data_IF_799933263242
#
_entry.id   IF_799933263242
#
_cell.length_a   1.000
_cell.length_b   1.000
_cell.length_c   1.000
_cell.angle_alpha   90.00
_cell.angle_beta   90.00
_cell.angle_gamma   90.00
#
_symmetry.space_group_name_H-M   'P 1'
#
loop_
_entity.id
_entity.type
_entity.pdbx_description
1 polymer ?
#
# COMPACT_ATOMS: atom_id res chain seq x y z
N UNK A 1 12.57 -9.01 -12.46
CA UNK A 1 11.51 -8.68 -11.87
C UNK A 1 10.82 -7.06 -12.12
N UNK A 2 9.88 -6.59 -12.02
CA UNK A 2 9.16 -5.09 -12.56
C UNK A 2 8.70 -4.95 -11.38
N UNK A 3 8.52 -4.26 -10.76
CA UNK A 3 8.21 -3.40 -9.07
C UNK A 3 7.93 -2.12 -9.91
N UNK A 4 6.60 -1.50 -9.82
CA UNK A 4 6.01 -0.32 -9.69
C UNK A 4 5.26 0.45 -8.56
N UNK A 5 6.07 1.40 -7.98
CA UNK A 5 5.11 2.17 -7.19
C UNK A 5 4.31 3.74 -7.32
N UNK A 6 3.46 3.15 -6.52
CA UNK A 6 2.70 4.83 -7.23
C UNK A 6 1.37 5.29 -6.01
N UNK A 7 1.69 6.53 -5.84
CA UNK A 7 0.66 7.28 -4.86
C UNK A 7 -0.65 7.92 -5.80
N UNK A 8 -1.57 7.12 -5.57
CA UNK A 8 -2.37 7.32 -6.11
C UNK A 8 -3.53 8.26 -5.86
N UNK A 9 -3.33 8.65 -4.57
CA UNK A 9 -4.28 9.91 -4.54
C UNK A 9 -5.92 9.70 -5.05
N UNK A 10 -5.97 8.82 -3.83
CA UNK A 10 -7.51 8.59 -4.05
C UNK A 10 -7.51 7.42 -5.18
N UNK A 11 -7.68 6.32 -5.50
CA UNK A 11 -8.00 4.88 -6.28
C UNK A 11 -9.37 4.90 -6.85
N UNK A 12 -10.23 5.72 -6.44
CA UNK A 12 -11.74 5.77 -7.07
C UNK A 12 -11.30 7.02 -8.43
N UNK A 13 -10.72 7.75 -7.91
CA UNK A 13 -10.55 9.08 -8.88
C UNK A 13 -9.57 8.65 -10.23
N UNK A 14 -8.73 7.64 -9.06
CA UNK A 14 -7.80 7.35 -10.38
C UNK A 14 -8.00 6.41 -11.37
N UNK A 15 -9.20 5.62 -10.96
CA UNK A 15 -9.91 5.03 -12.11
C UNK A 15 -10.31 5.48 -12.62
N UNK A 16 -10.99 6.57 -12.68
CA UNK A 16 -12.01 7.37 -13.49
C UNK A 16 -10.77 8.17 -14.56
N UNK A 17 -9.66 8.19 -14.21
CA UNK A 17 -9.03 8.66 -14.99
C UNK A 17 -7.67 8.08 -15.90
N UNK A 18 -8.38 6.69 -15.96
CA UNK A 18 -7.62 5.56 -17.30
C UNK A 18 -6.57 4.34 -15.96
N UNK A 19 -6.01 5.29 -14.80
CA UNK A 19 -5.31 3.85 -14.13
C UNK A 19 -5.40 2.71 -14.26
N UNK A 20 -6.28 2.28 -14.56
CA UNK A 20 -6.16 0.46 -15.09
C UNK A 20 -5.86 0.22 -16.14
N UNK A 21 -6.61 0.90 -17.19
CA UNK A 21 -5.86 1.37 -18.84
C UNK A 21 -4.47 0.86 -18.52
N UNK A 22 -3.90 2.31 -18.04
CA UNK A 22 -2.21 2.22 -18.14
C UNK A 22 -1.66 1.08 -17.49
N UNK A 23 -2.19 0.66 -16.14
CA UNK A 23 -1.49 -0.62 -15.35
C UNK A 23 -1.26 -1.18 -16.29
N UNK A 24 -2.45 -1.76 -16.93
CA UNK A 24 -2.52 -3.42 -17.83
C UNK A 24 -1.15 -3.30 -19.07
N UNK A 25 -1.06 -2.11 -19.60
CA UNK A 25 0.34 -2.14 -20.31
C UNK A 25 1.54 -2.15 -19.94
N UNK A 26 1.56 -1.82 -18.50
CA UNK A 26 3.14 -1.89 -17.67
C UNK A 26 3.41 -3.45 -17.64
N UNK A 27 3.02 -4.21 -17.50
CA UNK A 27 3.32 -5.57 -17.41
C UNK A 27 4.29 -5.45 -16.56
N UNK A 28 4.19 -5.55 -14.81
CA UNK A 28 4.66 -5.06 -13.83
C UNK A 28 4.07 -6.55 -12.98
N UNK A 29 4.88 -6.82 -12.28
CA UNK A 29 5.09 -8.05 -11.51
C UNK A 29 4.46 -8.03 -10.01
N UNK A 30 4.80 -6.37 -9.26
CA UNK A 30 4.66 -6.42 -8.26
C UNK A 30 4.14 -4.60 -8.46
N UNK A 31 3.22 -4.24 -7.88
CA UNK A 31 2.68 -3.14 -8.02
C UNK A 31 2.26 -2.34 -6.51
N UNK A 32 3.15 -1.44 -6.23
CA UNK A 32 2.57 -1.02 -4.86
C UNK A 32 2.03 0.85 -4.22
N UNK A 33 0.67 0.09 -4.63
CA UNK A 33 -0.07 1.62 -3.92
C UNK A 33 -0.24 1.99 -2.88
N UNK A 34 -0.30 3.79 -2.65
CA UNK A 34 -0.48 4.40 -1.49
C UNK A 34 -1.23 5.65 -1.69
N UNK A 35 -2.15 5.76 -0.49
CA UNK A 35 -3.38 6.80 -0.37
C UNK A 35 -4.24 6.38 -1.65
N UNK A 36 -4.73 4.94 -1.29
CA UNK A 36 -5.91 4.62 -1.84
C UNK A 36 -7.11 5.17 -1.19
N UNK A 37 -7.75 5.97 -0.22
CA UNK A 37 -8.28 6.64 0.62
C UNK A 37 -9.89 6.26 0.21
N UNK A 38 -10.28 5.00 -0.02
CA UNK A 38 -11.09 4.27 -0.10
C UNK A 38 -11.26 3.10 1.02
N UNK A 39 -12.60 2.59 1.66
CA UNK A 39 -12.76 1.18 2.27
C UNK A 39 -13.22 0.41 1.07
N UNK A 40 -12.57 -0.93 1.58
CA UNK A 40 -13.25 -2.00 0.54
C UNK A 40 -14.27 -2.12 0.31
N UNK A 41 -15.57 -1.83 0.99
CA UNK A 41 -16.57 -1.68 0.51
C UNK A 41 -16.93 -0.67 -0.63
N UNK A 42 -16.28 0.13 -0.91
CA UNK A 42 -16.28 0.88 -1.66
C UNK A 42 -15.48 0.61 -3.23
N UNK A 43 -15.33 -0.63 -3.20
CA UNK A 43 -14.25 -1.25 -4.12
C UNK A 43 -14.75 -2.21 -4.83
N UNK A 44 -15.23 -2.06 -5.67
CA UNK A 44 -16.28 -3.04 -6.65
C UNK A 44 -15.37 -4.15 -7.81
N UNK A 45 -15.58 -4.62 -8.54
CA UNK A 45 -14.74 -5.70 -9.35
C UNK A 45 -13.71 -4.74 -10.23
N UNK A 46 -13.56 -3.56 -10.67
CA UNK A 46 -12.87 -2.34 -11.42
C UNK A 46 -11.67 -2.25 -10.84
N UNK A 47 -11.64 -2.63 -9.56
CA UNK A 47 -10.27 -2.28 -8.42
C UNK A 47 -9.95 -3.65 -8.32
N UNK A 48 -10.05 -4.42 -8.83
CA UNK A 48 -9.29 -5.73 -8.60
C UNK A 48 -8.89 -6.45 -9.95
N UNK A 49 -7.89 -6.27 -10.48
CA UNK A 49 -7.36 -6.57 -12.16
C UNK A 49 -8.01 -8.48 -11.96
N UNK A 50 -7.80 -8.57 -13.20
CA UNK A 50 -8.13 -9.92 -13.22
C UNK A 50 -7.20 -10.86 -13.56
N UNK A 51 -6.17 -10.25 -14.07
CA UNK A 51 -4.84 -10.96 -14.27
C UNK A 51 -3.61 -11.13 -12.98
N UNK A 52 -4.13 -9.66 -11.52
CA UNK A 52 -3.21 -10.16 -10.49
C UNK A 52 -3.86 -10.16 -9.55
N UNK A 53 -3.10 -11.21 -8.04
CA UNK A 53 -3.39 -10.97 -6.98
C UNK A 53 -3.46 -9.42 -6.13
N UNK A 54 -4.57 -9.20 -5.49
CA UNK A 54 -5.22 -8.28 -4.86
C UNK A 54 -5.03 -7.66 -3.23
N UNK A 55 -4.66 -6.97 -2.84
CA UNK A 55 -4.55 -6.60 -1.49
C UNK A 55 -5.04 -5.44 -1.19
N UNK A 56 -5.69 -4.88 -0.76
CA UNK A 56 -5.94 -3.85 -0.02
C UNK A 56 -5.44 -3.80 1.47
N UNK A 57 -5.23 -2.57 2.13
CA UNK A 57 -5.12 -2.60 3.34
C UNK A 57 -5.69 -0.81 3.57
N UNK A 58 -6.96 -0.94 3.93
CA UNK A 58 -7.98 0.37 4.50
C UNK A 58 -7.72 0.82 5.62
N UNK A 59 -7.77 2.58 5.88
CA UNK A 59 -7.80 3.14 7.20
C UNK A 59 -8.67 2.91 7.64
N UNK A 60 -8.89 2.86 8.94
CA UNK A 60 -10.41 3.02 9.85
C UNK A 60 -10.92 4.24 9.44
N UNK A 61 -10.71 5.47 9.47
CA UNK A 61 -10.65 6.48 9.03
C UNK A 61 -11.31 6.79 7.35
N UNK A 62 -12.29 6.61 6.95
CA UNK A 62 -13.09 7.23 5.62
C UNK A 62 -12.44 7.91 4.94
N UNK A 63 -11.97 8.07 3.63
CA UNK A 63 -11.13 8.38 2.60
C UNK A 63 -9.61 9.36 3.32
N UNK A 64 -9.23 8.11 3.75
CA UNK A 64 -7.85 8.40 4.35
C UNK A 64 -6.99 7.58 4.18
N UNK A 65 -5.91 7.85 3.89
CA UNK A 65 -4.67 7.11 4.07
C UNK A 65 -4.43 5.76 2.73
N UNK A 66 -4.78 4.62 3.67
CA UNK A 66 -4.46 3.31 2.85
C UNK A 66 -3.69 2.88 1.84
N UNK A 67 -3.33 1.75 1.70
CA UNK A 67 -2.35 1.21 0.72
C UNK A 67 -2.55 -0.35 -0.01
N UNK A 68 -2.02 -0.47 -1.09
CA UNK A 68 -2.28 -1.74 -1.79
C UNK A 68 -0.91 -2.00 -2.24
N UNK A 69 -1.46 -3.36 -2.57
CA UNK A 69 -0.43 -4.61 -3.96
C UNK A 69 -1.41 -5.15 -4.73
N UNK A 70 -0.83 -5.30 -6.00
CA UNK A 70 -0.84 -6.18 -6.65
C UNK A 70 -0.02 -6.45 -7.20
N UNK A 71 -0.28 -8.30 -7.60
CA UNK A 71 1.11 -8.93 -7.75
C UNK A 71 0.69 -9.99 -8.88
N UNK A 72 1.72 -10.38 -9.66
CA UNK A 72 1.39 -11.24 -11.05
C UNK A 72 1.44 -12.66 -10.31
N UNK A 73 1.96 -13.32 -9.61
CA UNK A 73 2.53 -14.56 -8.85
C UNK A 73 1.53 -14.22 -7.13
N UNK A 74 0.93 -15.17 -6.74
CA UNK A 74 0.56 -15.68 -5.64
C UNK A 74 1.59 -15.82 -4.88
N UNK A 75 1.74 -14.23 -3.43
CA UNK A 75 2.64 -14.68 -2.59
C UNK A 75 2.02 -15.86 -1.90
N UNK A 76 3.34 -15.85 -0.84
CA UNK A 76 3.14 -16.77 -0.18
C UNK A 76 2.55 -16.76 1.19
N UNK A 77 2.76 -15.59 1.21
CA UNK A 77 1.98 -14.84 2.76
C UNK A 77 1.90 -13.04 2.58
N UNK A 78 0.84 -12.58 2.78
CA UNK A 78 0.47 -11.26 2.79
C UNK A 78 0.42 -10.85 4.92
N UNK A 79 1.32 -9.53 4.97
CA UNK A 79 1.10 -9.43 6.26
C UNK A 79 0.87 -7.80 6.28
N UNK A 80 -0.21 -7.38 7.00
CA UNK A 80 -1.19 -6.03 6.50
C UNK A 80 -0.41 -4.97 7.53
N UNK A 81 0.30 -5.49 8.80
CA UNK A 81 0.87 -4.41 9.23
C UNK A 81 1.68 -5.22 10.76
N UNK A 82 2.99 -5.34 10.94
CA UNK A 82 4.20 -6.24 12.02
C UNK A 82 3.22 -5.05 12.93
N UNK A 83 2.71 -4.26 13.57
CA UNK A 83 2.24 -3.50 14.40
C UNK A 83 0.75 -2.97 14.87
N UNK A 84 0.51 -3.48 15.90
CA UNK A 84 -1.39 -3.30 15.98
C UNK A 84 -1.70 -2.08 15.98
N UNK A 85 -0.65 -0.66 16.92
CA UNK A 85 -1.05 0.58 16.94
C UNK A 85 -1.38 1.05 16.18
N UNK A 86 -0.43 0.68 14.26
CA UNK A 86 -0.38 1.83 13.27
C UNK A 86 -1.00 0.93 12.43
N UNK A 87 -1.85 0.05 12.70
CA UNK A 87 -2.85 -1.16 11.26
C UNK A 87 -3.71 -0.21 11.22
N UNK A 88 -4.33 0.51 12.00
CA UNK A 88 -5.85 0.89 11.97
C UNK A 88 -5.65 2.06 10.81
N UNK A 89 -4.24 2.47 10.51
CA UNK A 89 -4.28 3.65 9.39
C UNK A 89 -4.13 2.61 8.14
N UNK A 90 -3.99 1.70 7.96
CA UNK A 90 -3.63 1.22 6.73
C UNK A 90 -2.85 1.49 5.95
N UNK A 91 -1.58 1.53 6.81
CA UNK A 91 -0.15 2.22 5.86
C UNK A 91 0.73 1.31 5.51
N UNK A 92 0.52 -0.13 6.09
CA UNK A 92 1.51 -1.12 5.25
C UNK A 92 0.67 -2.47 5.06
N UNK A 93 1.10 -2.71 3.90
CA UNK A 93 0.80 -4.29 2.91
C UNK A 93 2.31 -4.83 2.97
N UNK A 94 2.35 -5.88 3.44
CA UNK A 94 3.95 -6.62 2.75
C UNK A 94 3.17 -8.30 2.31
N UNK A 95 3.93 -8.21 0.94
CA UNK A 95 4.11 -9.69 0.21
C UNK A 95 5.13 -10.58 0.61
N UNK A 96 5.07 -11.50 0.83
CA UNK A 96 6.53 -12.41 0.72
C UNK A 96 6.59 -13.86 -0.13
N UNK A 97 7.41 -13.81 -1.10
CA UNK A 97 7.87 -14.59 -2.07
C UNK A 97 8.86 -15.44 -2.33
N UNK A 98 9.21 -16.62 -1.09
CA UNK A 98 10.70 -17.27 -1.05
C UNK A 98 11.19 -16.49 -0.56
N UNK A 99 12.54 -16.07 -0.75
CA UNK A 99 13.29 -14.81 -0.27
C UNK A 99 13.20 -13.30 -0.09
N UNK A 100 11.95 -13.30 -1.07
CA UNK A 100 11.97 -11.84 -1.08
C UNK A 100 10.65 -11.37 -0.64
N UNK A 101 11.15 -10.03 0.23
CA UNK A 101 10.10 -9.74 0.42
C UNK A 101 9.53 -8.31 -0.01
N UNK A 102 7.99 -7.65 -0.06
CA UNK A 102 7.68 -6.43 -1.24
C UNK A 102 6.75 -5.77 -0.33
N UNK A 103 7.22 -4.59 0.07
CA UNK A 103 6.63 -3.81 0.75
C UNK A 103 5.98 -2.29 0.55
N UNK A 104 4.63 -2.24 0.47
CA UNK A 104 4.18 -1.17 0.03
C UNK A 104 3.45 -0.21 1.29
N UNK A 105 3.69 0.87 1.40
CA UNK A 105 3.96 1.45 2.74
C UNK A 105 4.00 2.73 2.47
N UNK A 106 3.18 3.71 2.65
CA UNK A 106 2.93 5.16 3.06
C UNK A 106 3.29 5.48 4.04
N UNK A 107 4.19 6.42 4.37
CA UNK A 107 4.98 6.86 5.68
C UNK A 107 3.90 8.08 6.48
N UNK A 108 3.77 8.65 7.01
CA UNK A 108 3.16 9.75 7.99
C UNK A 108 3.66 10.88 7.32
N UNK A 109 3.06 11.97 6.88
CA UNK A 109 2.99 13.13 6.84
C UNK A 109 4.00 13.78 7.37
N UNK A 110 4.78 14.81 6.82
CA UNK A 110 6.18 15.01 8.30
C UNK A 110 5.83 16.83 7.83
N UNK A 111 4.75 17.25 6.91
CA UNK A 111 4.75 18.27 6.05
C UNK A 111 4.20 19.88 6.72
N UNK A 112 3.81 19.38 8.35
CA UNK A 112 3.02 20.86 8.91
C UNK A 112 3.58 21.29 9.66
N UNK A 113 3.56 20.35 10.83
CA UNK A 113 3.89 20.49 12.33
C UNK A 113 5.02 19.50 12.71
N UNK A 114 5.75 20.29 13.60
CA UNK A 114 6.89 19.53 14.50
C UNK A 114 6.48 17.94 14.90
N UNK A 115 5.08 18.22 15.43
CA UNK A 115 4.88 17.05 16.03
C UNK A 115 4.52 15.72 14.77
N UNK A 116 4.06 15.86 13.83
CA UNK A 116 4.01 15.17 12.62
C UNK A 116 5.68 14.92 12.26
N UNK A 117 6.27 15.31 12.26
CA UNK A 117 7.52 15.34 11.77
C UNK A 117 8.29 14.05 12.77
N UNK A 118 8.10 14.53 13.99
CA UNK A 118 8.80 13.61 15.18
C UNK A 118 7.80 12.35 14.90
N UNK A 119 6.82 12.24 14.86
CA UNK A 119 6.12 10.92 14.92
C UNK A 119 6.33 9.94 13.75
N UNK A 120 7.04 11.08 12.57
CA UNK A 120 7.32 10.27 11.23
C UNK A 120 8.90 9.57 11.74
N UNK A 121 10.27 10.23 11.91
CA UNK A 121 11.37 10.36 12.41
C UNK A 121 10.80 8.93 13.51
N UNK A 122 10.48 9.25 14.18
CA UNK A 122 10.49 7.60 15.76
C UNK A 122 9.66 6.56 14.54
N UNK A 123 8.84 6.82 13.96
CA UNK A 123 8.35 5.09 13.11
C UNK A 123 9.46 4.80 12.22
N UNK A 124 10.12 5.58 11.45
CA UNK A 124 11.13 5.16 10.79
C UNK A 124 12.36 4.16 11.59
N UNK A 125 12.72 4.94 12.31
CA UNK A 125 13.99 4.62 13.44
C UNK A 125 13.95 3.59 14.29
N UNK A 126 12.49 4.09 15.07
CA UNK A 126 11.80 2.65 16.40
C UNK A 126 11.32 1.98 15.83
N UNK A 127 10.83 1.73 14.33
CA UNK A 127 10.22 0.70 14.12
C UNK A 127 10.25 -0.18 12.55
N UNK A 128 10.47 0.88 11.93
CA UNK A 128 10.48 0.51 10.41
C UNK A 128 11.78 0.17 10.01
N UNK A 129 12.80 0.84 10.45
CA UNK A 129 14.26 0.21 9.92
C UNK A 129 14.98 -0.98 10.87
N UNK A 130 14.61 -0.97 12.20
CA UNK A 130 14.40 -2.46 12.52
C UNK A 130 13.58 -3.49 12.27
N UNK A 131 12.96 -3.61 11.50
CA UNK A 131 11.18 -4.28 10.97
C UNK A 131 12.29 -4.96 9.61
N UNK A 132 13.16 -4.08 8.63
CA UNK A 132 14.22 -3.93 7.68
C UNK A 132 15.07 -5.17 7.71
N UNK A 133 15.88 -4.84 8.73
CA UNK A 133 16.45 -5.60 9.48
C UNK A 133 16.57 -7.37 9.83
N UNK A 134 15.48 -7.42 9.96
CA UNK A 134 15.27 -8.88 10.36
C UNK A 134 15.21 -9.95 9.15
#
# INVERSE_FOLDING_TARGET
MRIITINVNGIRAAERKGFFSWLKKQNADVVCLQEIKAQEDQLDERFYPSDMHTYYHSAERKGYSGTGLYCKSKPDRITYSPWQDINSEGRIVQADFGDLSVISIYLPSGSSKEERQALKMEFITERFMPHLRQ
#
